data_IF_582500136303
#
_entry.id   IF_582500136303
#
_cell.length_a   1.000
_cell.length_b   1.000
_cell.length_c   1.000
_cell.angle_alpha   90.00
_cell.angle_beta   90.00
_cell.angle_gamma   90.00
#
_symmetry.space_group_name_H-M   'P 1'
#
loop_
_entity.id
_entity.type
_entity.pdbx_description
1 polymer ?
#
# COMPACT_ATOMS: atom_id res chain seq x y z
N UNK A 1 -12.90 15.38 67.72
CA UNK A 1 -12.43 16.54 67.07
C UNK A 1 -10.44 16.64 66.65
N UNK A 2 -10.11 16.36 67.55
CA UNK A 2 -8.38 16.38 68.08
C UNK A 2 -8.05 15.21 67.29
N UNK A 3 -8.35 13.85 67.43
CA UNK A 3 -7.89 12.79 66.73
C UNK A 3 -8.34 13.17 65.19
N UNK A 4 -9.38 13.55 64.86
CA UNK A 4 -9.45 13.71 63.30
C UNK A 4 -8.35 14.68 62.63
N UNK A 5 -8.12 16.11 63.10
CA UNK A 5 -6.90 16.59 63.05
C UNK A 5 -5.39 15.82 62.74
N UNK A 6 -5.44 15.06 63.89
CA UNK A 6 -4.10 14.20 63.74
C UNK A 6 -4.20 13.34 62.52
N UNK A 7 -5.12 12.67 62.12
CA UNK A 7 -5.59 11.50 61.09
C UNK A 7 -5.41 12.17 59.49
N UNK A 8 -6.08 13.67 59.44
CA UNK A 8 -5.49 14.30 58.35
C UNK A 8 -4.18 14.95 58.06
N UNK A 9 -3.28 15.30 59.43
CA UNK A 9 -1.73 15.62 59.55
C UNK A 9 -1.12 13.82 58.78
N UNK A 10 -1.26 12.76 59.47
CA UNK A 10 -1.00 11.78 59.04
C UNK A 10 -1.42 11.25 57.27
N UNK A 11 -2.28 11.29 57.32
CA UNK A 11 -2.84 10.91 55.52
C UNK A 11 -2.38 11.88 54.70
N UNK A 12 -1.84 13.45 54.89
CA UNK A 12 -1.74 14.33 54.10
C UNK A 12 0.03 13.58 53.92
N UNK A 13 1.10 13.02 54.84
CA UNK A 13 2.03 12.72 55.07
C UNK A 13 2.05 10.96 54.49
N UNK A 14 1.20 10.12 54.61
CA UNK A 14 1.17 9.20 53.81
C UNK A 14 0.81 9.38 52.40
N UNK A 15 0.01 10.20 52.17
CA UNK A 15 -0.44 10.87 50.31
C UNK A 15 1.15 11.03 49.65
N UNK A 16 2.01 12.05 50.63
CA UNK A 16 2.95 12.02 49.65
C UNK A 16 4.49 11.43 49.89
N UNK A 17 3.75 10.39 50.68
CA UNK A 17 5.48 8.76 50.40
C UNK A 17 4.43 8.62 49.08
N UNK A 18 3.21 8.16 49.06
CA UNK A 18 2.39 7.26 48.07
C UNK A 18 2.76 8.08 46.98
N UNK A 19 2.96 9.09 46.54
CA UNK A 19 3.15 9.99 45.24
C UNK A 19 4.55 10.24 45.25
N UNK A 20 5.87 9.72 45.93
CA UNK A 20 6.86 9.31 45.93
C UNK A 20 7.10 7.64 45.13
N UNK A 21 6.59 7.18 45.66
CA UNK A 21 6.53 5.64 45.27
C UNK A 21 5.81 5.78 43.82
N UNK A 22 5.09 6.40 43.55
CA UNK A 22 4.17 6.31 42.14
C UNK A 22 5.12 6.87 41.14
N UNK A 23 6.04 7.96 41.77
CA UNK A 23 7.33 8.72 40.91
C UNK A 23 8.23 7.69 40.89
N UNK A 24 8.54 6.92 41.65
CA UNK A 24 9.76 5.86 41.50
C UNK A 24 9.15 4.85 40.57
N UNK A 25 8.00 4.13 41.00
CA UNK A 25 7.83 3.14 39.71
C UNK A 25 7.26 3.67 38.13
N UNK A 26 7.19 4.87 37.97
CA UNK A 26 6.90 5.86 37.19
C UNK A 26 8.19 5.34 36.28
N UNK A 27 9.14 5.87 36.93
CA UNK A 27 10.91 6.26 36.25
C UNK A 27 11.12 5.26 35.71
N UNK A 28 10.82 4.00 36.30
CA UNK A 28 11.69 2.54 36.59
C UNK A 28 10.99 2.21 35.42
N UNK A 29 9.64 2.36 35.45
CA UNK A 29 8.99 1.52 33.96
C UNK A 29 9.19 2.27 33.11
N UNK A 30 9.68 3.70 32.52
CA UNK A 30 9.78 4.98 31.92
C UNK A 30 11.43 4.27 30.79
N UNK A 31 12.19 3.83 32.48
CA UNK A 31 13.94 3.78 31.37
C UNK A 31 13.16 2.27 30.82
N UNK A 32 12.81 0.93 31.09
CA UNK A 32 12.61 -0.49 30.67
C UNK A 32 11.97 -0.20 29.46
N UNK A 33 11.04 0.42 29.20
CA UNK A 33 10.11 1.14 27.86
C UNK A 33 10.82 1.93 27.18
N UNK A 34 11.97 2.88 27.68
CA UNK A 34 12.49 3.69 26.54
C UNK A 34 13.58 2.77 25.66
N UNK A 35 13.63 1.37 26.39
CA UNK A 35 14.77 1.01 25.86
C UNK A 35 14.11 0.21 24.58
N UNK A 36 12.68 0.13 24.45
CA UNK A 36 11.94 -0.65 24.08
C UNK A 36 11.48 -0.02 22.75
N UNK A 37 11.99 0.58 21.64
CA UNK A 37 10.80 1.21 20.33
C UNK A 37 9.71 0.77 20.07
N UNK A 38 9.25 -0.65 20.16
CA UNK A 38 7.99 -1.04 20.27
C UNK A 38 6.43 -1.05 20.73
N UNK A 39 6.70 0.54 21.38
CA UNK A 39 6.07 1.09 22.16
C UNK A 39 5.86 2.14 22.53
N UNK A 40 4.76 3.30 22.28
CA UNK A 40 4.94 4.52 22.92
C UNK A 40 4.61 4.59 24.06
N UNK A 41 5.34 5.34 25.32
CA UNK A 41 5.23 5.49 26.62
C UNK A 41 4.10 6.61 26.81
N UNK A 42 3.98 7.03 25.76
CA UNK A 42 2.86 8.49 25.67
C UNK A 42 1.74 7.99 25.50
N UNK A 43 0.42 8.23 26.00
CA UNK A 43 -0.82 8.47 25.56
C UNK A 43 -1.47 7.94 24.01
N UNK A 44 -2.36 7.18 23.72
CA UNK A 44 -2.71 7.25 22.20
C UNK A 44 -2.97 8.52 21.44
N UNK A 45 -2.78 9.56 21.84
CA UNK A 45 -3.44 10.76 21.42
C UNK A 45 -1.80 11.63 21.25
N UNK A 46 -0.88 11.24 21.72
CA UNK A 46 0.29 11.87 21.47
C UNK A 46 1.63 10.75 21.05
N UNK A 47 1.23 9.85 20.68
CA UNK A 47 2.14 8.26 19.96
C UNK A 47 2.74 9.19 19.13
N UNK A 48 2.20 10.42 18.30
CA UNK A 48 2.96 10.96 16.96
C UNK A 48 3.48 11.99 17.78
N UNK A 49 4.18 12.04 19.11
CA UNK A 49 5.02 13.14 19.80
C UNK A 49 6.46 12.03 19.81
N UNK A 50 6.37 10.95 19.82
CA UNK A 50 7.27 10.28 20.10
C UNK A 50 8.21 9.56 18.97
N UNK A 51 9.16 10.66 19.14
CA UNK A 51 9.90 10.19 17.57
C UNK A 51 10.35 8.81 17.63
N UNK A 52 10.83 8.04 18.92
CA UNK A 52 11.45 6.83 18.35
C UNK A 52 10.09 6.24 18.31
N UNK A 53 9.26 5.78 18.33
CA UNK A 53 8.13 4.87 17.79
C UNK A 53 7.64 5.63 16.76
N UNK A 54 7.59 6.77 16.03
CA UNK A 54 7.17 7.33 14.83
C UNK A 54 8.24 6.51 14.17
N UNK A 55 9.61 6.43 14.38
CA UNK A 55 11.22 6.12 13.34
C UNK A 55 10.58 4.41 13.03
N UNK A 56 10.47 3.62 14.61
CA UNK A 56 9.81 2.17 14.22
C UNK A 56 8.86 2.36 13.36
N UNK A 57 7.60 2.48 13.22
CA UNK A 57 6.45 2.51 12.08
C UNK A 57 7.14 2.66 11.00
N UNK A 58 7.56 3.74 11.00
CA UNK A 58 8.30 4.17 9.86
C UNK A 58 9.53 2.74 9.12
N UNK A 59 9.85 2.43 9.95
CA UNK A 59 11.22 1.37 9.59
C UNK A 59 10.34 0.13 8.61
N UNK A 60 8.90 -0.19 10.00
CA UNK A 60 7.99 -1.34 9.81
C UNK A 60 7.25 -1.38 8.43
N UNK A 61 6.99 -0.41 8.11
CA UNK A 61 6.04 0.00 6.88
C UNK A 61 7.71 0.00 5.78
N UNK A 62 8.36 0.59 5.46
CA UNK A 62 9.46 0.30 4.60
C UNK A 62 10.13 -0.92 4.47
N UNK A 63 10.32 -1.77 5.65
CA UNK A 63 10.12 -3.62 5.30
C UNK A 63 9.33 -4.43 4.87
N UNK A 64 8.14 -3.64 5.27
CA UNK A 64 6.91 -4.53 4.23
C UNK A 64 6.67 -4.10 2.70
N UNK A 65 7.06 -3.15 3.33
CA UNK A 65 7.11 -2.71 1.45
C UNK A 65 8.42 -3.26 0.79
N UNK A 66 9.63 -3.64 1.22
CA UNK A 66 10.54 -3.79 0.04
C UNK A 66 10.61 -5.29 -0.15
N UNK A 67 9.98 -6.14 1.31
CA UNK A 67 10.42 -7.45 1.57
C UNK A 67 8.79 -7.98 2.06
N UNK A 68 8.41 -7.88 0.91
CA UNK A 68 6.87 -8.54 1.15
C UNK A 68 6.93 -9.78 0.49
N UNK A 69 6.48 -10.86 1.23
CA UNK A 69 6.92 -12.30 1.06
C UNK A 69 5.99 -12.45 -0.33
N UNK A 70 4.89 -12.35 -0.95
CA UNK A 70 3.91 -12.53 -1.78
C UNK A 70 4.98 -11.56 -2.80
N UNK A 71 5.04 -10.85 -2.93
CA UNK A 71 5.98 -10.20 -4.20
C UNK A 71 7.46 -10.73 -4.79
N UNK A 72 7.96 -11.15 -3.22
CA UNK A 72 9.21 -11.59 -3.52
C UNK A 72 8.96 -13.34 -4.11
N UNK A 73 8.19 -14.36 -3.59
CA UNK A 73 7.58 -15.05 -4.44
C UNK A 73 7.09 -15.06 -5.81
N UNK A 74 6.48 -14.24 -6.11
CA UNK A 74 6.40 -14.23 -7.54
C UNK A 74 6.90 -13.62 -8.24
N UNK A 75 7.89 -12.46 -8.08
CA UNK A 75 9.19 -12.47 -8.86
C UNK A 75 10.05 -13.54 -8.98
N UNK A 76 10.66 -14.33 -7.79
CA UNK A 76 11.23 -15.67 -7.58
C UNK A 76 10.12 -16.65 -9.06
N UNK A 77 9.33 -16.35 -9.00
CA UNK A 77 8.54 -17.79 -9.98
C UNK A 77 8.85 -17.30 -11.38
N UNK A 78 8.22 -15.71 -11.67
CA UNK A 78 8.69 -15.46 -13.13
C UNK A 78 9.56 -15.05 -13.28
N UNK A 79 10.80 -14.91 -12.92
CA UNK A 79 12.28 -15.07 -12.93
C UNK A 79 13.12 -16.59 -13.22
N UNK A 80 12.16 -17.60 -12.17
CA UNK A 80 12.79 -18.98 -12.86
C UNK A 80 11.92 -19.21 -14.19
N UNK A 81 10.76 -19.26 -14.78
CA UNK A 81 10.07 -18.92 -15.42
C UNK A 81 10.93 -18.57 -16.75
N UNK A 82 11.67 -17.28 -16.34
CA UNK A 82 12.03 -16.97 -17.59
C UNK A 82 13.64 -17.43 -17.98
N UNK A 83 14.05 -17.70 -16.57
CA UNK A 83 15.61 -18.73 -16.45
C UNK A 83 15.56 -19.83 -17.06
N UNK A 84 14.72 -20.49 -16.40
CA UNK A 84 14.52 -21.84 -16.81
C UNK A 84 13.24 -22.08 -17.72
N UNK A 85 13.69 -21.80 -19.23
CA UNK A 85 13.20 -22.18 -20.10
C UNK A 85 12.37 -23.39 -20.49
N UNK A 86 11.51 -23.22 -19.07
CA UNK A 86 10.88 -24.43 -18.80
C UNK A 86 9.43 -24.33 -19.93
N UNK A 87 9.44 -25.85 -20.64
CA UNK A 87 8.08 -26.06 -21.21
C UNK A 87 7.30 -26.03 -20.39
N UNK A 88 6.69 -24.86 -20.00
CA UNK A 88 5.27 -24.51 -19.78
C UNK A 88 4.32 -25.10 -20.38
N UNK A 89 3.33 -25.93 -20.29
CA UNK A 89 2.50 -26.04 -21.37
C UNK A 89 1.60 -24.96 -21.64
N UNK A 90 1.86 -24.17 -22.44
CA UNK A 90 1.24 -23.46 -22.99
C UNK A 90 -0.14 -23.34 -22.85
N UNK A 91 -1.29 -22.67 -21.66
CA UNK A 91 -2.31 -22.62 -21.36
C UNK A 91 -2.95 -21.64 -22.70
N UNK A 92 -3.71 -22.47 -23.39
CA UNK A 92 -5.00 -21.99 -24.45
C UNK A 92 -5.28 -20.15 -24.04
N UNK A 93 -5.47 -19.47 -24.44
CA UNK A 93 -5.64 -17.83 -24.27
C UNK A 93 -7.32 -18.74 -23.57
N UNK A 94 -7.92 -19.34 -24.25
CA UNK A 94 -9.45 -19.76 -23.83
C UNK A 94 -9.23 -20.43 -22.04
N UNK A 95 -8.40 -21.13 -21.95
CA UNK A 95 -8.41 -21.59 -20.52
C UNK A 95 -8.17 -20.81 -19.38
N UNK A 96 -7.13 -19.92 -19.97
CA UNK A 96 -6.87 -18.62 -19.19
C UNK A 96 -8.08 -17.55 -18.92
N UNK A 97 -8.76 -17.03 -19.91
CA UNK A 97 -10.43 -16.84 -19.89
C UNK A 97 -11.04 -16.95 -19.09
N UNK A 98 -11.41 -18.53 -19.41
CA UNK A 98 -12.37 -19.61 -18.48
C UNK A 98 -11.46 -19.31 -17.07
N UNK A 99 -10.14 -19.22 -16.61
CA UNK A 99 -10.18 -19.54 -15.08
C UNK A 99 -10.50 -18.11 -14.72
N UNK A 100 -10.13 -17.12 -15.25
CA UNK A 100 -10.76 -15.85 -14.85
C UNK A 100 -12.06 -15.79 -14.60
N UNK A 101 -12.61 -15.78 -15.75
CA UNK A 101 -14.19 -15.64 -15.42
C UNK A 101 -14.63 -16.40 -14.13
N UNK A 102 -14.32 -17.70 -13.46
CA UNK A 102 -14.80 -18.28 -12.66
C UNK A 102 -14.47 -18.18 -11.42
N UNK A 103 -12.92 -17.61 -11.51
CA UNK A 103 -12.49 -16.60 -10.34
C UNK A 103 -13.26 -14.90 -10.12
N UNK A 104 -13.59 -14.39 -10.84
CA UNK A 104 -14.51 -12.81 -10.94
C UNK A 104 -15.77 -13.61 -10.50
N UNK A 105 -16.92 -15.12 -11.01
CA UNK A 105 -17.83 -15.66 -10.17
C UNK A 105 -18.01 -15.69 -8.61
N UNK A 106 -16.53 -16.03 -8.28
CA UNK A 106 -16.57 -16.28 -7.22
C UNK A 106 -16.24 -14.83 -5.94
N UNK A 107 -15.77 -14.04 -7.10
CA UNK A 107 -15.24 -12.53 -6.11
C UNK A 107 -16.10 -11.41 -7.18
N UNK A 108 -17.24 -10.86 -6.71
CA UNK A 108 -18.08 -9.61 -7.83
C UNK A 108 -17.41 -8.87 -6.84
N UNK A 109 -16.91 -8.42 -6.04
CA UNK A 109 -16.35 -6.89 -5.55
C UNK A 109 -15.22 -6.46 -6.54
N UNK A 110 -14.58 -7.33 -7.14
CA UNK A 110 -13.45 -7.17 -7.98
C UNK A 110 -13.97 -6.71 -9.18
N UNK A 111 -14.87 -7.22 -9.62
CA UNK A 111 -15.19 -6.93 -10.86
C UNK A 111 -15.46 -5.21 -11.37
N UNK A 112 -15.70 -4.76 -10.47
CA UNK A 112 -16.09 -3.53 -10.44
C UNK A 112 -14.37 -2.44 -10.51
N UNK A 113 -13.83 -3.44 -9.47
CA UNK A 113 -12.53 -2.37 -9.59
C UNK A 113 -11.61 -2.98 -10.83
N UNK A 114 -11.74 -3.92 -11.30
CA UNK A 114 -11.20 -3.99 -12.51
C UNK A 114 -11.68 -3.25 -13.49
N UNK A 115 -13.15 -3.45 -13.82
CA UNK A 115 -14.03 -1.99 -14.48
C UNK A 115 -12.73 -0.83 -14.47
N UNK A 116 -12.70 -0.56 -13.20
CA UNK A 116 -12.32 1.11 -12.30
C UNK A 116 -10.93 1.08 -13.21
N UNK A 117 -10.35 0.52 -12.75
CA UNK A 117 -9.15 0.42 -13.33
C UNK A 117 -8.30 0.21 -14.38
N UNK A 118 -9.41 -0.49 -15.64
CA UNK A 118 -9.44 -0.23 -17.12
C UNK A 118 -10.00 0.73 -17.64
N UNK A 119 -11.01 1.52 -17.06
CA UNK A 119 -11.14 2.71 -17.28
C UNK A 119 -10.35 3.57 -17.19
N UNK A 120 -9.49 3.37 -16.27
CA UNK A 120 -8.28 4.75 -15.70
C UNK A 120 -7.42 4.06 -16.38
N UNK A 121 -6.82 3.23 -17.19
CA UNK A 121 -6.02 2.95 -18.10
C UNK A 121 -5.99 3.48 -19.32
N UNK A 122 -7.66 3.36 -19.77
CA UNK A 122 -7.53 3.74 -20.95
C UNK A 122 -7.66 5.08 -21.03
N UNK A 123 -8.23 5.98 -19.76
CA UNK A 123 -8.02 7.66 -19.70
C UNK A 123 -6.65 8.25 -19.96
N UNK A 124 -6.22 7.30 -19.09
CA UNK A 124 -4.21 7.91 -18.84
C UNK A 124 -3.92 7.43 -20.37
N UNK A 125 -4.17 6.39 -21.53
CA UNK A 125 -3.89 6.20 -22.22
C UNK A 125 -4.13 7.66 -23.36
N UNK A 126 -5.64 8.43 -23.50
CA UNK A 126 -6.45 8.89 -24.39
C UNK A 126 -5.72 10.20 -23.72
N UNK A 127 -5.68 10.72 -22.59
CA UNK A 127 -5.11 12.13 -22.07
C UNK A 127 -3.57 12.16 -22.40
N UNK A 128 -2.35 10.73 -22.59
CA UNK A 128 -0.84 10.68 -23.05
C UNK A 128 -1.05 11.65 -24.32
N UNK A 129 -2.04 10.37 -25.71
CA UNK A 129 -1.86 10.82 -26.77
C UNK A 129 -2.08 12.09 -27.25
N UNK A 130 -3.33 12.82 -26.66
CA UNK A 130 -3.46 14.08 -26.29
C UNK A 130 -2.30 15.28 -26.51
N UNK A 131 -1.44 14.58 -25.02
CA UNK A 131 -0.73 15.53 -24.58
C UNK A 131 0.57 15.63 -26.21
N UNK A 132 0.68 14.49 -26.47
CA UNK A 132 1.40 14.22 -27.45
C UNK A 132 0.76 15.10 -28.93
N UNK A 133 -0.43 14.69 -29.20
CA UNK A 133 -0.88 15.77 -30.23
C UNK A 133 -0.96 17.60 -30.32
N UNK A 134 -0.78 17.85 -28.68
CA UNK A 134 -0.74 19.10 -28.20
C UNK A 134 0.70 19.94 -28.30
N UNK A 135 1.34 19.08 -28.13
CA UNK A 135 3.55 19.16 -28.12
C UNK A 135 3.37 19.30 -29.56
N UNK A 136 2.66 17.90 -30.65
CA UNK A 136 3.10 18.08 -31.92
C UNK A 136 3.11 19.20 -32.90
N UNK A 137 1.38 19.52 -32.64
CA UNK A 137 0.84 21.43 -32.97
C UNK A 137 1.78 22.26 -32.58
N UNK A 138 2.48 22.20 -31.56
CA UNK A 138 3.61 23.45 -31.09
C UNK A 138 5.15 23.10 -31.85
N UNK A 139 5.42 22.32 -32.37
CA UNK A 139 6.52 21.63 -33.38
C UNK A 139 6.13 21.51 -34.57
N UNK A 140 5.20 21.28 -34.88
CA UNK A 140 4.76 21.43 -36.60
C UNK A 140 4.30 22.87 -37.13
N UNK A 141 5.18 23.99 -37.14
CA UNK A 141 6.10 24.41 -37.37
C UNK A 141 7.33 23.93 -38.03
N UNK A 142 7.73 22.93 -37.87
CA UNK A 142 8.88 22.31 -38.49
C UNK A 142 8.99 20.77 -37.96
N UNK A 143 9.07 19.91 -39.58
CA UNK A 143 9.24 18.73 -39.75
C UNK A 143 7.76 17.56 -39.65
N UNK A 144 7.11 17.65 -40.31
CA UNK A 144 6.49 16.41 -40.97
C UNK A 144 7.10 15.61 -41.65
N UNK A 145 7.17 14.74 -41.11
CA UNK A 145 8.00 13.30 -41.65
C UNK A 145 8.30 12.25 -40.38
N UNK A 146 8.00 10.94 -40.39
CA UNK A 146 9.10 10.21 -39.69
C UNK A 146 7.86 9.39 -38.58
N UNK A 147 6.46 9.26 -38.45
CA UNK A 147 6.28 8.31 -37.12
C UNK A 147 4.86 8.20 -37.94
N UNK A 148 4.50 7.37 -38.89
CA UNK A 148 3.62 6.19 -39.32
C UNK A 148 3.41 5.02 -39.21
N UNK A 149 4.36 3.93 -38.54
CA UNK A 149 4.64 2.62 -39.00
C UNK A 149 3.83 2.15 -37.36
N UNK A 150 3.53 2.46 -36.08
CA UNK A 150 3.14 2.15 -34.77
C UNK A 150 2.30 1.99 -34.24
N UNK A 151 1.26 2.56 -34.88
CA UNK A 151 -0.44 2.58 -34.35
C UNK A 151 -1.22 2.15 -34.34
N UNK A 152 -0.71 1.31 -36.03
CA UNK A 152 -1.80 0.32 -36.57
C UNK A 152 -2.55 -0.90 -35.49
N UNK A 153 -0.94 -1.37 -34.97
CA UNK A 153 -0.99 -2.96 -34.12
C UNK A 153 -1.90 -2.87 -32.78
N UNK A 154 -2.28 -1.92 -32.09
CA UNK A 154 -3.08 -1.28 -30.65
C UNK A 154 -4.41 -1.32 -31.18
N UNK A 155 -4.65 -0.74 -31.80
CA UNK A 155 -5.89 -0.60 -32.62
C UNK A 155 -6.87 -1.69 -32.66
N UNK A 156 -6.02 -2.47 -33.88
CA UNK A 156 -6.89 -3.64 -33.97
C UNK A 156 -7.60 -4.64 -32.44
N UNK A 157 -6.64 -4.63 -31.83
CA UNK A 157 -6.80 -5.39 -30.27
C UNK A 157 -7.46 -4.76 -29.58
N UNK A 158 -8.06 -3.62 -29.86
CA UNK A 158 -9.34 -3.01 -28.72
C UNK A 158 -10.37 -2.93 -29.68
N UNK A 159 -10.76 -3.26 -31.29
CA UNK A 159 -11.57 -3.47 -31.60
C UNK A 159 -12.42 -5.41 -31.28
N UNK A 160 -11.37 -6.09 -31.39
CA UNK A 160 -11.58 -7.37 -31.10
C UNK A 160 -12.74 -7.40 -29.79
N UNK A 161 -11.76 -6.72 -28.76
CA UNK A 161 -12.32 -6.64 -27.01
C UNK A 161 -13.72 -6.30 -27.23
N UNK A 162 -14.02 -4.98 -28.37
CA UNK A 162 -15.39 -4.38 -28.49
C UNK A 162 -16.21 -5.58 -28.85
N UNK A 163 -16.23 -6.76 -29.85
CA UNK A 163 -17.08 -7.48 -30.58
C UNK A 163 -17.33 -8.56 -28.98
N UNK A 164 -16.40 -8.78 -28.54
CA UNK A 164 -17.12 -9.32 -27.32
C UNK A 164 -17.71 -9.40 -26.12
N UNK A 165 -17.50 -7.75 -26.05
CA UNK A 165 -18.64 -7.18 -24.78
C UNK A 165 -20.07 -7.20 -25.36
N UNK A 166 -20.31 -7.42 -26.32
CA UNK A 166 -21.88 -6.78 -26.56
C UNK A 166 -22.40 -9.33 -25.89
N UNK A 167 -21.73 -10.01 -25.61
CA UNK A 167 -22.14 -11.14 -25.24
C UNK A 167 -22.22 -11.54 -23.82
N UNK A 168 -21.87 -10.83 -22.97
CA UNK A 168 -21.49 -10.84 -21.65
C UNK A 168 -21.72 -9.69 -20.78
#
# INVERSE_FOLDING_TARGET
>A
MIFLYFNIFLDAFLGLLAAFIRLIKSTIGGIVYMCRLDYSPLGRKLETSDSGFSAYCGFIHVECAHRHPVLLCFISHLLRDHLYKQSFKHWSKARRKWALAIFLVNNPKLVNRRKQFLNRSTKNEVKITLIERKNGNKTDITSLSTVSHRSSVGLQLALDDLSVRELF
#
